data_IF_644903077218
#
_entry.id   IF_644903077218
#
_cell.length_a   1.000
_cell.length_b   1.000
_cell.length_c   1.000
_cell.angle_alpha   90.00
_cell.angle_beta   90.00
_cell.angle_gamma   90.00
#
_symmetry.space_group_name_H-M   'P 1'
#
loop_
_entity.id
_entity.type
_entity.pdbx_description
1 polymer ?
#
# COMPACT_ATOMS: atom_id res chain seq x y z
N UNK A 1 16.03 1.21 -5.34
CA UNK A 1 15.24 1.18 -4.05
C UNK A 1 14.49 0.35 -4.82
N UNK A 2 13.58 -0.80 -3.65
CA UNK A 2 12.67 -1.73 -3.88
C UNK A 2 11.84 -1.93 -2.96
N UNK A 3 10.38 -2.26 -3.22
CA UNK A 3 9.38 -2.15 -2.31
C UNK A 3 9.60 -3.45 -1.05
N UNK A 4 10.27 -4.48 -1.56
CA UNK A 4 10.12 -5.57 -0.86
C UNK A 4 11.14 -4.86 0.63
N UNK A 5 12.35 -4.19 0.21
CA UNK A 5 13.05 -3.34 0.85
C UNK A 5 12.76 -2.88 2.10
N UNK A 6 11.91 -1.44 1.20
CA UNK A 6 11.52 -0.26 1.98
C UNK A 6 10.20 -0.15 1.90
N UNK A 7 9.02 -1.04 2.23
CA UNK A 7 8.08 -0.96 2.17
C UNK A 7 7.18 0.47 1.62
N UNK A 8 5.67 0.44 2.25
CA UNK A 8 4.97 1.13 0.69
C UNK A 8 5.10 2.69 1.42
N UNK A 9 6.01 2.89 2.27
CA UNK A 9 6.07 4.77 2.62
C UNK A 9 6.84 5.73 2.03
N UNK A 10 7.76 5.34 0.98
CA UNK A 10 9.04 6.38 0.13
C UNK A 10 7.77 6.21 -0.96
N UNK A 11 6.95 5.32 -1.63
CA UNK A 11 5.67 5.05 -2.78
C UNK A 11 4.58 5.58 -2.50
N UNK A 12 3.95 5.98 -1.03
CA UNK A 12 2.43 6.39 -1.13
C UNK A 12 2.16 7.73 -0.87
N UNK A 13 1.39 8.60 -2.03
CA UNK A 13 1.27 9.36 -2.68
C UNK A 13 2.81 10.15 -3.15
N UNK A 14 3.57 9.42 -3.63
CA UNK A 14 4.60 9.49 -3.87
C UNK A 14 4.99 9.43 -5.84
N UNK A 15 5.89 10.22 -6.12
CA UNK A 15 5.86 10.19 -8.11
C UNK A 15 7.29 9.11 -7.79
N UNK A 16 7.16 7.88 -8.35
CA UNK A 16 8.22 6.90 -8.73
C UNK A 16 8.42 6.62 -9.68
N UNK A 17 9.81 6.31 -10.88
CA UNK A 17 10.07 5.89 -12.05
C UNK A 17 10.56 3.99 -11.71
N UNK A 18 9.90 3.62 -12.24
CA UNK A 18 9.94 2.09 -12.85
C UNK A 18 10.27 1.79 -14.18
N UNK A 19 12.03 1.01 -14.52
CA UNK A 19 12.27 0.88 -15.55
C UNK A 19 11.61 0.25 -16.20
N UNK A 20 12.09 -0.52 -17.41
CA UNK A 20 10.69 -1.27 -18.52
C UNK A 20 11.11 -2.45 -18.21
N UNK A 21 10.37 -3.60 -17.31
CA UNK A 21 10.20 -4.90 -17.68
C UNK A 21 9.05 -5.66 -18.65
N UNK A 22 9.28 -6.79 -18.43
CA UNK A 22 7.94 -7.53 -18.97
C UNK A 22 6.91 -7.29 -18.53
N UNK A 23 6.78 -7.30 -17.16
CA UNK A 23 5.38 -6.88 -16.14
C UNK A 23 5.03 -5.48 -16.64
N UNK A 24 5.92 -4.71 -16.34
CA UNK A 24 5.42 -3.05 -17.01
C UNK A 24 5.09 -2.81 -18.49
N UNK A 25 5.66 -3.47 -19.24
CA UNK A 25 5.32 -3.78 -20.78
C UNK A 25 4.28 -3.53 -20.89
N UNK A 26 3.69 -4.48 -20.46
CA UNK A 26 2.33 -5.49 -20.81
C UNK A 26 1.03 -4.48 -20.20
N UNK A 27 1.40 -3.58 -19.17
CA UNK A 27 0.47 -2.29 -18.96
C UNK A 27 0.77 -0.99 -19.46
N UNK A 28 2.31 -0.82 -20.05
CA UNK A 28 2.61 0.60 -21.26
C UNK A 28 2.16 0.14 -22.10
N UNK A 29 1.84 -0.88 -22.99
CA UNK A 29 1.77 -1.00 -23.91
C UNK A 29 0.68 0.07 -24.72
N UNK A 30 -0.36 0.59 -24.34
CA UNK A 30 -1.04 1.29 -25.01
C UNK A 30 -1.03 2.45 -25.08
N UNK A 31 0.34 3.17 -24.12
CA UNK A 31 0.47 4.72 -23.94
C UNK A 31 1.33 5.06 -25.13
N UNK A 32 1.58 6.01 -24.78
CA UNK A 32 2.60 6.93 -26.62
C UNK A 32 3.63 6.79 -26.09
N UNK A 33 4.87 6.46 -27.45
CA UNK A 33 6.09 6.60 -27.08
C UNK A 33 6.47 5.30 -25.89
N UNK A 34 5.61 4.26 -25.89
CA UNK A 34 6.09 3.26 -25.22
C UNK A 34 7.34 2.48 -25.79
N UNK A 35 7.17 2.34 -27.03
CA UNK A 35 8.28 1.23 -28.07
C UNK A 35 9.43 1.93 -28.11
N UNK A 36 9.73 3.41 -27.34
CA UNK A 36 10.85 4.17 -27.23
C UNK A 36 11.18 4.52 -25.54
N UNK A 37 10.23 3.85 -24.64
CA UNK A 37 10.32 4.58 -23.27
C UNK A 37 11.73 3.03 -23.22
N UNK A 38 12.42 4.22 -21.45
CA UNK A 38 13.30 3.28 -20.83
C UNK A 38 12.64 2.90 -19.48
N UNK A 39 11.09 3.67 -19.31
CA UNK A 39 10.31 2.95 -18.07
C UNK A 39 9.23 3.96 -18.19
N UNK A 40 8.40 3.95 -16.79
CA UNK A 40 7.39 4.55 -16.51
C UNK A 40 7.20 5.35 -15.35
N UNK A 41 6.56 6.49 -15.20
CA UNK A 41 6.46 7.14 -14.33
C UNK A 41 4.62 6.92 -13.37
N UNK A 42 5.09 6.74 -12.37
CA UNK A 42 4.06 6.06 -11.50
C UNK A 42 3.70 7.22 -10.31
N UNK A 43 2.28 6.98 -9.70
CA UNK A 43 2.08 7.65 -8.60
C UNK A 43 1.35 6.37 -7.39
N UNK A 44 2.11 6.39 -6.43
CA UNK A 44 1.61 4.93 -5.27
C UNK A 44 0.08 5.41 -4.40
N UNK A 45 -0.57 4.85 -4.40
CA UNK A 45 -1.71 4.58 -3.12
C UNK A 45 -2.58 3.38 -3.02
N UNK A 46 -3.58 3.34 -1.94
CA UNK A 46 -3.32 2.49 -1.00
C UNK A 46 -4.71 1.82 -1.87
N UNK A 47 -5.05 0.79 -2.59
CA UNK A 47 -6.21 0.53 -2.96
C UNK A 47 -6.58 -0.86 -1.72
N UNK A 48 -7.98 -0.10 -0.95
CA UNK A 48 -8.29 -1.32 0.11
C UNK A 48 -8.62 -2.55 -0.36
N UNK A 49 -8.76 -2.98 -1.65
CA UNK A 49 -9.20 -4.08 -1.93
C UNK A 49 -7.83 -5.33 -2.38
N UNK A 50 -7.22 -4.14 -3.12
CA UNK A 50 -6.36 -4.98 -3.84
C UNK A 50 -4.74 -4.82 -3.09
N UNK A 51 -4.69 -3.98 -2.25
CA UNK A 51 -3.68 -3.27 -1.49
C UNK A 51 -2.62 -2.30 -2.15
N UNK A 52 -1.26 -1.92 -1.78
CA UNK A 52 -0.37 -1.00 -2.58
C UNK A 52 -0.29 -0.80 -4.02
N UNK A 53 -0.95 -0.12 -4.61
CA UNK A 53 -1.42 0.16 -6.51
C UNK A 53 -0.03 1.45 -6.37
N UNK A 54 -0.15 1.07 -7.39
CA UNK A 54 0.73 2.40 -8.57
C UNK A 54 -0.19 2.41 -10.02
N UNK A 55 -0.79 4.02 -9.98
CA UNK A 55 -1.33 4.08 -11.15
C UNK A 55 0.07 4.72 -12.47
N UNK A 56 0.15 4.10 -13.51
CA UNK A 56 0.94 4.67 -14.54
C UNK A 56 0.32 5.50 -14.94
N UNK A 57 1.05 6.61 -15.24
CA UNK A 57 0.71 8.09 -15.63
C UNK A 57 1.62 8.32 -16.91
N UNK A 58 2.88 8.05 -17.59
CA UNK A 58 3.24 8.52 -18.34
C UNK A 58 4.29 7.21 -18.96
N UNK A 59 4.55 7.05 -19.97
CA UNK A 59 6.01 6.63 -20.36
C UNK A 59 7.63 7.86 -19.91
N UNK A 60 8.24 6.99 -19.85
CA UNK A 60 9.52 8.18 -19.86
C UNK A 60 10.46 7.80 -20.53
N UNK A 61 11.58 8.37 -20.66
CA UNK A 61 12.96 8.28 -21.27
C UNK A 61 14.23 9.02 -20.60
N UNK A 62 15.12 8.22 -20.21
CA UNK A 62 16.36 8.49 -19.55
C UNK A 62 17.36 9.40 -20.72
N UNK A 63 17.64 10.59 -20.17
CA UNK A 63 18.30 11.84 -20.89
C UNK A 63 19.59 12.21 -19.76
N UNK A 64 19.69 11.12 -18.85
CA UNK A 64 21.01 11.77 -18.35
C UNK A 64 21.00 10.18 -17.02
N UNK A 65 22.05 10.49 -15.54
CA UNK A 65 22.14 9.74 -14.59
C UNK A 65 20.71 9.62 -13.58
N UNK A 66 20.17 11.09 -13.74
CA UNK A 66 19.13 10.55 -12.77
C UNK A 66 17.97 11.58 -13.53
N UNK A 67 18.06 11.97 -14.85
CA UNK A 67 17.29 12.87 -15.07
C UNK A 67 16.46 12.08 -16.16
N UNK A 68 14.80 12.46 -16.71
CA UNK A 68 14.15 11.39 -17.19
C UNK A 68 13.15 12.75 -17.80
N UNK A 69 13.00 12.52 -19.31
CA UNK A 69 11.94 13.11 -20.28
C UNK A 69 10.58 12.85 -19.79
N UNK A 70 9.88 13.39 -19.31
CA UNK A 70 8.04 12.72 -19.22
C UNK A 70 7.53 12.76 -21.05
N UNK A 71 6.83 11.21 -21.40
CA UNK A 71 6.73 11.43 -22.59
C UNK A 71 4.59 12.28 -22.15
N UNK A 72 4.56 12.14 -23.37
CA UNK A 72 2.97 12.43 -23.50
C UNK A 72 2.00 11.21 -22.58
N UNK A 73 0.74 12.35 -22.04
CA UNK A 73 -0.03 11.83 -21.29
C UNK A 73 -1.49 11.34 -22.62
N UNK A 74 -2.16 10.35 -22.23
CA UNK A 74 -3.51 10.32 -22.29
C UNK A 74 -4.38 10.17 -21.24
N UNK A 75 -5.13 10.58 -21.38
CA UNK A 75 -6.08 10.84 -20.18
C UNK A 75 -7.31 9.85 -20.42
N UNK A 76 -7.59 9.53 -21.20
CA UNK A 76 -8.59 8.01 -21.60
C UNK A 76 -8.47 6.89 -21.02
N UNK A 77 -6.64 6.34 -20.94
CA UNK A 77 -6.47 5.23 -21.02
C UNK A 77 -5.77 4.93 -19.23
N UNK A 78 -5.75 4.23 -18.17
CA UNK A 78 -4.87 4.12 -17.16
C UNK A 78 -4.57 2.80 -17.39
N UNK A 79 -3.48 2.26 -16.31
CA UNK A 79 -2.12 1.83 -16.51
C UNK A 79 -2.48 1.43 -15.25
N UNK A 80 -2.51 0.05 -14.57
CA UNK A 80 -2.74 -0.09 -12.72
C UNK A 80 -1.79 -1.15 -12.75
N UNK A 81 -0.71 -0.78 -11.97
CA UNK A 81 0.69 -2.01 -11.53
C UNK A 81 0.08 -2.00 -10.20
N UNK A 82 -0.46 -3.31 -9.76
CA UNK A 82 -0.33 -3.75 -8.76
C UNK A 82 0.83 -4.08 -7.85
N UNK A 83 1.55 -3.93 -6.64
CA UNK A 83 2.96 -3.57 -6.20
C UNK A 83 3.68 -4.75 -6.14
N UNK A 84 2.68 -6.35 -6.11
CA UNK A 84 3.38 -7.64 -5.73
C UNK A 84 4.19 -8.09 -7.10
N UNK A 85 3.49 -7.25 -8.41
CA UNK A 85 3.72 -7.45 -9.07
C UNK A 85 5.56 -7.03 -9.92
N UNK A 86 5.65 -6.04 -8.73
CA UNK A 86 7.12 -5.50 -9.19
C UNK A 86 7.50 -4.85 -8.16
N UNK A 87 7.32 -5.73 -6.41
CA UNK A 87 7.95 -5.48 -5.36
C UNK A 87 9.60 -5.82 -5.13
N UNK A 88 10.04 -6.71 -5.85
CA UNK A 88 11.33 -6.79 -6.08
C UNK A 88 11.94 -6.09 -7.11
N UNK A 89 11.73 -4.91 -7.55
CA UNK A 89 12.11 -4.35 -9.16
C UNK A 89 12.37 -3.56 -8.56
N UNK A 90 13.84 -2.73 -9.04
CA UNK A 90 13.74 -1.44 -8.46
C UNK A 90 13.03 -0.05 -9.50
N UNK A 91 13.33 0.75 -8.45
CA UNK A 91 13.04 1.90 -8.59
C UNK A 91 13.15 3.29 -8.20
N UNK A 92 13.17 4.06 -9.37
CA UNK A 92 14.25 5.84 -8.76
C UNK A 92 13.04 6.69 -8.30
N UNK A 93 12.77 7.12 -7.33
CA UNK A 93 12.02 8.05 -6.25
C UNK A 93 12.44 9.60 -7.04
N UNK A 94 11.25 10.14 -7.66
CA UNK A 94 11.82 11.46 -8.21
C UNK A 94 10.69 12.51 -7.38
N UNK A 95 10.22 12.16 -6.70
CA UNK A 95 9.46 13.42 -6.34
C UNK A 95 7.92 13.60 -5.15
N UNK A 96 8.22 13.81 -4.18
CA UNK A 96 6.76 14.04 -3.64
C UNK A 96 5.50 14.55 -4.01
N UNK A 97 4.34 14.17 -3.40
CA UNK A 97 3.25 14.49 -3.53
C UNK A 97 3.19 16.37 -4.30
N UNK A 98 3.38 16.86 -3.98
CA UNK A 98 3.48 18.20 -4.04
C UNK A 98 4.51 18.88 -4.67
N UNK A 99 5.31 17.76 -6.03
CA UNK A 99 6.44 18.20 -6.76
C UNK A 99 5.40 18.93 -8.10
N UNK A 100 5.79 19.93 -8.92
CA UNK A 100 4.98 20.70 -9.79
C UNK A 100 5.26 19.39 -10.91
N UNK A 101 5.24 18.34 -10.72
CA UNK A 101 5.14 17.36 -11.91
C UNK A 101 3.29 16.93 -11.80
N UNK A 102 2.83 17.35 -10.29
CA UNK A 102 1.63 17.17 -10.27
C UNK A 102 0.24 17.60 -10.88
N UNK A 103 0.88 19.10 -11.68
CA UNK A 103 0.10 19.67 -12.01
C UNK A 103 -0.59 19.67 -13.37
N UNK A 104 0.70 18.34 -13.91
CA UNK A 104 0.48 17.47 -15.16
C UNK A 104 -0.42 16.60 -15.30
N UNK A 105 -0.26 15.57 -13.59
CA UNK A 105 -1.40 14.49 -13.88
C UNK A 105 -2.52 15.37 -13.06
N UNK A 106 -3.35 15.95 -12.41
CA UNK A 106 -4.16 16.07 -11.66
C UNK A 106 -5.35 15.50 -11.99
N UNK A 107 -6.01 15.48 -13.19
CA UNK A 107 -6.86 14.83 -13.82
C UNK A 107 -6.53 13.26 -13.05
N UNK A 108 -5.41 12.46 -13.62
CA UNK A 108 -5.17 11.24 -13.27
C UNK A 108 -5.37 11.53 -11.58
N UNK A 109 -4.85 12.23 -10.80
CA UNK A 109 -4.78 12.14 -9.08
C UNK A 109 -6.16 12.35 -8.62
N UNK A 110 -7.07 13.27 -9.39
CA UNK A 110 -8.57 13.43 -9.03
C UNK A 110 -9.40 12.22 -9.00
N UNK A 111 -9.08 11.03 -10.47
CA UNK A 111 -9.75 9.60 -10.67
C UNK A 111 -9.10 8.98 -9.22
N UNK A 112 -7.75 8.71 -8.64
CA UNK A 112 -7.25 7.91 -7.78
C UNK A 112 -8.20 8.30 -6.01
N UNK A 113 -8.19 9.53 -6.26
CA UNK A 113 -8.73 10.36 -4.91
C UNK A 113 -10.42 9.30 -4.46
N UNK A 114 -10.91 9.03 -5.65
CA UNK A 114 -11.40 7.85 -4.76
C UNK A 114 -11.65 6.63 -4.21
N UNK A 115 -9.82 6.51 -4.14
CA UNK A 115 -9.61 5.46 -3.21
C UNK A 115 -9.00 6.45 -1.87
N UNK A 116 -8.91 6.66 -2.39
CA UNK A 116 -8.17 7.94 0.06
C UNK A 116 -9.38 6.99 0.72
N UNK A 117 -8.59 6.75 1.56
CA UNK A 117 -9.00 6.27 2.87
C UNK A 117 -9.57 7.29 3.87
N UNK A 118 -10.17 7.25 4.32
CA UNK A 118 -11.14 7.64 5.99
C UNK A 118 -9.88 8.35 6.93
N UNK A 119 -10.12 9.32 7.29
CA UNK A 119 -8.62 10.00 8.20
C UNK A 119 -8.07 9.59 9.07
N UNK A 120 -9.00 8.50 9.74
CA UNK A 120 -8.86 7.36 11.17
C UNK A 120 -7.04 6.65 10.19
N UNK A 121 -7.76 5.84 9.31
CA UNK A 121 -7.11 4.83 8.13
C UNK A 121 -5.58 5.37 7.73
N UNK A 122 -6.19 6.77 7.29
CA UNK A 122 -4.89 7.47 6.39
C UNK A 122 -3.82 8.02 7.94
N UNK A 123 -4.18 8.37 9.36
CA UNK A 123 -3.89 8.28 10.06
C UNK A 123 -2.75 7.24 10.86
N UNK A 124 -3.81 5.72 10.79
CA UNK A 124 -3.20 4.73 10.80
C UNK A 124 -1.52 4.65 9.98
N UNK A 125 -1.95 5.13 8.28
CA UNK A 125 -0.55 4.65 7.71
C UNK A 125 0.46 5.62 8.40
N UNK A 126 0.47 6.34 9.03
CA UNK A 126 1.29 6.94 9.72
C UNK A 126 2.32 6.48 10.53
N UNK A 127 1.67 5.69 11.64
CA UNK A 127 2.75 5.10 13.23
C UNK A 127 3.24 4.29 12.16
N UNK A 128 4.42 4.23 12.37
CA UNK A 128 5.90 3.38 12.19
C UNK A 128 5.68 2.22 12.88
N UNK A 129 5.27 2.65 14.03
CA UNK A 129 5.55 1.11 15.00
C UNK A 129 4.42 0.05 14.59
N UNK A 130 3.71 0.49 13.80
CA UNK A 130 2.50 -1.06 13.07
C UNK A 130 2.93 -1.52 11.98
N UNK A 131 4.20 -1.07 11.80
CA UNK A 131 5.01 -1.38 10.06
C UNK A 131 4.96 -2.84 10.22
N UNK A 132 5.90 -3.41 11.46
CA UNK A 132 6.26 -5.14 11.64
C UNK A 132 4.67 -5.90 11.45
N UNK A 133 3.97 -5.13 11.77
CA UNK A 133 2.35 -6.41 12.05
C UNK A 133 1.59 -5.77 10.40
N UNK A 134 1.77 -5.38 9.32
CA UNK A 134 1.66 -4.84 8.54
C UNK A 134 1.70 -5.72 7.53
N UNK A 135 1.11 -6.63 6.57
CA UNK A 135 1.19 -7.62 5.47
C UNK A 135 1.86 -6.60 4.60
N UNK A 136 3.00 -7.29 4.12
CA UNK A 136 3.63 -6.51 2.75
C UNK A 136 2.84 -6.08 2.19
N UNK A 137 2.26 -5.98 1.50
CA UNK A 137 1.50 -6.16 0.01
C UNK A 137 0.43 -5.05 0.34
N UNK A 138 -0.35 -5.45 1.87
CA UNK A 138 -1.77 -4.81 2.27
C UNK A 138 -1.07 -3.60 3.06
N UNK A 139 -0.93 -2.14 3.21
CA UNK A 139 -0.64 -1.73 4.24
C UNK A 139 -1.93 -1.13 5.82
N UNK A 140 -2.60 -1.47 5.00
CA UNK A 140 -3.81 -1.34 5.99
C UNK A 140 -4.23 -2.56 6.69
N UNK A 141 -3.79 -3.63 6.30
CA UNK A 141 -3.66 -5.23 6.82
C UNK A 141 -2.88 -5.57 7.99
N UNK A 142 -3.21 -5.76 8.96
CA UNK A 142 -2.09 -6.17 10.08
C UNK A 142 -2.56 -7.95 10.91
N UNK A 143 -1.36 -8.30 11.25
CA UNK A 143 -1.61 -9.27 12.19
C UNK A 143 -2.15 -8.89 13.34
N UNK A 144 -3.05 -9.88 13.68
CA UNK A 144 -3.87 -10.07 15.46
C UNK A 144 -3.90 -11.03 16.25
N UNK A 145 -3.22 -11.01 17.31
CA UNK A 145 -3.52 -12.06 18.06
C UNK A 145 -4.87 -12.20 18.67
N UNK A 146 -5.23 -12.42 18.57
CA UNK A 146 -6.83 -12.98 19.61
C UNK A 146 -6.98 -13.64 20.79
N UNK A 147 -6.72 -13.72 21.64
CA UNK A 147 -6.67 -14.35 22.97
C UNK A 147 -8.01 -14.65 23.17
N UNK A 148 -8.63 -15.58 23.98
CA UNK A 148 -9.66 -15.90 25.25
C UNK A 148 -9.32 -17.22 25.99
N UNK A 149 -9.50 -16.83 27.41
CA UNK A 149 -9.37 -17.94 28.47
C UNK A 149 -9.93 -19.31 27.98
N UNK A 150 -9.02 -19.92 27.95
CA UNK A 150 -9.17 -21.88 27.49
C UNK A 150 -8.59 -21.75 25.90
N UNK A 151 -8.27 -20.98 25.15
CA UNK A 151 -7.82 -21.33 23.93
C UNK A 151 -6.70 -21.07 23.86
N UNK A 152 -6.22 -21.45 22.42
CA UNK A 152 -4.15 -20.94 22.06
C UNK A 152 -4.49 -19.74 21.67
N UNK A 153 -3.46 -18.48 21.82
CA UNK A 153 -3.47 -17.36 20.92
C UNK A 153 -3.47 -17.78 19.68
N UNK A 154 -4.27 -16.98 19.26
CA UNK A 154 -4.08 -17.05 17.56
C UNK A 154 -3.93 -16.07 16.76
N UNK A 155 -3.23 -16.06 15.32
CA UNK A 155 -2.75 -14.74 14.36
C UNK A 155 -3.56 -14.12 13.37
N UNK A 156 -4.56 -13.83 13.41
CA UNK A 156 -5.57 -13.46 12.20
C UNK A 156 -5.54 -12.22 11.36
N UNK A 157 -5.38 -11.56 9.96
CA UNK A 157 -5.52 -10.72 9.42
C UNK A 157 -6.71 -10.09 9.70
N UNK A 158 -6.39 -9.11 10.22
CA UNK A 158 -7.19 -7.72 10.34
C UNK A 158 -7.16 -6.40 9.51
N UNK A 159 -8.15 -6.17 8.76
CA UNK A 159 -8.33 -4.60 7.95
C UNK A 159 -8.63 -3.58 9.25
N UNK A 160 -7.24 -2.22 9.20
CA UNK A 160 -7.79 -1.12 10.29
C UNK A 160 -8.53 -0.39 9.26
N UNK A 161 -9.85 -0.48 10.01
CA UNK A 161 -11.11 0.93 9.48
C UNK A 161 -10.87 2.05 10.30
N UNK A 162 -10.62 2.33 12.11
CA UNK A 162 -10.83 3.48 12.13
C UNK A 162 -9.53 2.78 13.38
N UNK A 163 -10.00 4.26 14.26
CA UNK A 163 -9.10 4.46 15.42
C UNK A 163 -9.83 5.53 16.77
N UNK A 164 -10.07 4.46 17.69
CA UNK A 164 -11.05 5.35 18.62
C UNK A 164 -10.24 5.21 19.87
N UNK A 165 -10.05 6.27 20.76
CA UNK A 165 -9.35 6.03 22.14
C UNK A 165 -7.61 6.02 21.75
N UNK A 166 -7.68 5.05 22.65
CA UNK A 166 -6.42 4.41 22.71
C UNK A 166 -6.36 2.51 22.21
N UNK A 167 -7.23 2.51 21.43
CA UNK A 167 -7.75 0.89 20.48
C UNK A 167 -7.43 1.34 19.28
N UNK A 168 -7.08 0.56 18.16
CA UNK A 168 -7.05 0.23 16.85
C UNK A 168 -8.53 -0.49 16.61
N UNK A 169 -9.42 -0.25 15.75
CA UNK A 169 -10.58 -0.84 15.18
C UNK A 169 -10.59 -1.73 14.00
N UNK A 170 -10.73 -2.78 13.58
CA UNK A 170 -10.78 -3.35 12.63
C UNK A 170 -11.55 -4.51 12.14
N UNK A 171 -11.73 -5.14 11.07
CA UNK A 171 -12.21 -6.14 10.32
C UNK A 171 -11.66 -7.06 9.90
N UNK A 172 -12.10 -8.28 10.86
CA UNK A 172 -11.67 -9.98 10.77
C UNK A 172 -11.52 -9.86 9.34
N UNK A 173 -10.27 -10.44 8.75
CA UNK A 173 -10.28 -10.80 7.19
C UNK A 173 -10.29 -12.78 6.92
N UNK A 174 -10.36 -13.10 7.50
CA UNK A 174 -9.95 -14.70 8.08
C UNK A 174 -11.10 -15.03 8.94
N UNK A 175 -11.48 -16.49 8.68
CA UNK A 175 -11.88 -17.11 10.36
C UNK A 175 -10.96 -17.76 10.95
N UNK A 176 -10.80 -17.42 12.00
CA UNK A 176 -10.23 -18.22 13.11
C UNK A 176 -10.25 -19.88 13.40
N UNK A 177 -9.48 -20.54 13.65
CA UNK A 177 -9.37 -21.97 13.89
C UNK A 177 -9.75 -22.37 14.96
N UNK A 178 -10.22 -21.46 15.70
CA UNK A 178 -10.53 -22.15 17.07
C UNK A 178 -12.00 -20.86 17.77
N UNK A 179 -12.86 -21.69 18.22
CA UNK A 179 -13.88 -20.76 18.58
C UNK A 179 -13.79 -19.68 19.38
N UNK A 180 -13.31 -18.58 18.64
CA UNK A 180 -13.08 -17.10 20.01
C UNK A 180 -14.61 -16.58 19.97
N UNK A 181 -15.89 -17.07 19.16
CA UNK A 181 -16.47 -16.04 19.14
C UNK A 181 -16.92 -14.96 17.80
N UNK A 182 -15.66 -15.00 17.31
CA UNK A 182 -15.69 -13.86 16.21
C UNK A 182 -15.59 -15.07 15.12
N UNK A 183 -15.88 -13.96 14.15
CA UNK A 183 -16.15 -14.48 12.36
C UNK A 183 -15.72 -13.60 11.90
N UNK A 184 -15.02 -14.16 10.62
CA UNK A 184 -14.90 -13.44 9.45
C UNK A 184 -15.56 -12.14 8.64
N UNK A 185 -15.39 -10.84 8.67
CA UNK A 185 -16.06 -9.79 9.00
C UNK A 185 -16.66 -9.16 9.87
N UNK A 186 -16.30 -9.67 11.32
CA UNK A 186 -16.32 -8.91 12.70
C UNK A 186 -15.64 -8.14 12.31
N UNK A 187 -15.87 -7.12 12.92
CA UNK A 187 -15.37 -5.64 13.99
C UNK A 187 -14.83 -6.26 15.13
N UNK A 188 -13.78 -6.02 15.14
CA UNK A 188 -12.73 -6.32 16.33
C UNK A 188 -12.20 -5.09 17.03
N UNK A 189 -11.96 -4.69 17.85
CA UNK A 189 -11.20 -3.60 18.90
C UNK A 189 -9.30 -4.43 18.93
N UNK A 190 -8.24 -3.71 18.90
CA UNK A 190 -6.92 -4.28 19.54
C UNK A 190 -6.40 -3.02 19.56
N UNK A 191 -5.18 -3.38 20.47
CA UNK A 191 -4.46 -2.74 20.99
C UNK A 191 -2.70 -3.21 20.95
N UNK A 192 -1.61 -2.27 21.23
CA UNK A 192 -0.22 -2.71 21.11
C UNK A 192 0.12 -3.24 22.53
N UNK A 193 0.82 -4.59 22.30
CA UNK A 193 0.93 -4.41 24.11
C UNK A 193 2.71 -5.28 23.79
N UNK A 194 2.81 -5.26 24.66
CA UNK A 194 4.59 -6.06 25.07
C UNK A 194 4.48 -7.55 25.50
N UNK A 195 4.96 -8.44 24.99
CA UNK A 195 4.39 -9.92 25.42
C UNK A 195 5.78 -10.24 26.69
N UNK A 196 5.84 -11.17 26.82
CA UNK A 196 6.22 -11.47 28.34
C UNK A 196 7.97 -11.47 28.32
N UNK A 197 8.61 -11.86 26.66
CA UNK A 197 10.01 -11.27 26.34
C UNK A 197 10.03 -9.98 25.56
N UNK A 198 9.02 -8.74 25.91
CA UNK A 198 9.24 -7.37 25.52
C UNK A 198 8.97 -7.13 23.82
N UNK A 199 8.66 -8.70 23.29
CA UNK A 199 8.58 -8.18 21.75
C UNK A 199 6.68 -7.39 21.75
N UNK A 200 6.67 -6.51 20.99
CA UNK A 200 5.38 -5.85 20.39
C UNK A 200 4.41 -6.94 20.13
N UNK A 201 3.48 -7.04 19.68
CA UNK A 201 1.84 -7.85 19.45
C UNK A 201 0.65 -6.48 19.50
N UNK A 202 0.34 -7.14 18.46
CA UNK A 202 -0.90 -6.15 18.42
C UNK A 202 -1.95 -7.62 19.29
N UNK A 203 -2.61 -6.88 19.77
CA UNK A 203 -3.84 -8.63 20.83
C UNK A 203 -5.12 -7.64 20.69
N UNK A 204 -6.42 -8.81 20.57
CA UNK A 204 -7.40 -8.61 20.99
C UNK A 204 -7.57 -9.28 22.10
N UNK A 205 -8.30 -9.24 22.79
CA UNK A 205 -8.26 -9.56 23.99
C UNK A 205 -10.14 -9.59 25.06
N UNK A 206 -10.69 -10.62 24.54
CA UNK A 206 -12.18 -10.96 24.74
C UNK A 206 -12.27 -11.54 26.57
N UNK A 207 -11.15 -11.11 27.75
CA UNK A 207 -11.31 -11.78 28.82
C UNK A 207 -12.21 -10.94 29.67
#
# INVERSE_FOLDING_TARGET
MKYSETGFRPLYHNFCIFPMNETIKVVAQDFPEYEDADGVLTYGYCDRMAGFTLELLCCVKRVGDSQFALKQTIEKIRGIIRIGSVADEEYEFVGYGDNPIKEKFERNLEVIAEYDADEEVETSRTFELLDIFRHELYPDDVIVFIIKNGLKPEGCWVRINDLSDRRVMGTLLNEPNQDFGYHAGDTIAFFICDDVEGNKRLISDLN
#
